data_IF_308143693800
#
_entry.id   IF_308143693800
#
_cell.length_a   1.000
_cell.length_b   1.000
_cell.length_c   1.000
_cell.angle_alpha   90.00
_cell.angle_beta   90.00
_cell.angle_gamma   90.00
#
_symmetry.space_group_name_H-M   'P 1'
#
loop_
_entity.id
_entity.type
_entity.pdbx_description
1 polymer ?
#
# COMPACT_ATOMS: atom_id res chain seq x y z
N UNK A 1 10.12 9.00 5.84
CA UNK A 1 8.97 9.84 5.17
C UNK A 1 9.29 11.21 5.51
N UNK A 2 9.25 12.11 3.80
CA UNK A 2 9.78 13.72 4.08
C UNK A 2 8.04 14.31 4.07
N UNK A 3 8.55 15.80 3.91
CA UNK A 3 7.27 16.39 4.26
C UNK A 3 6.02 16.67 3.32
N UNK A 4 6.29 16.42 2.04
CA UNK A 4 5.52 16.88 0.86
C UNK A 4 4.62 14.71 0.88
N UNK A 5 5.43 13.97 1.50
CA UNK A 5 4.39 12.53 1.99
C UNK A 5 3.49 12.82 2.99
N UNK A 6 3.87 13.26 4.19
CA UNK A 6 3.17 13.87 5.15
C UNK A 6 2.18 14.64 4.86
N UNK A 7 2.44 15.70 4.46
CA UNK A 7 1.18 16.68 3.33
C UNK A 7 0.02 15.93 2.79
N UNK A 8 0.05 14.90 1.90
CA UNK A 8 -0.78 13.98 1.88
C UNK A 8 -1.36 13.05 2.10
N UNK A 9 -0.98 12.72 3.29
CA UNK A 9 -1.37 11.65 4.01
C UNK A 9 -2.85 12.93 4.84
N UNK A 10 -1.79 13.88 5.23
CA UNK A 10 -3.45 14.92 5.77
C UNK A 10 -4.38 15.52 4.68
N UNK A 11 -3.84 15.63 3.25
CA UNK A 11 -4.96 15.58 2.78
C UNK A 11 -6.05 14.81 2.50
N UNK A 12 -5.37 13.40 2.44
CA UNK A 12 -6.46 12.35 2.68
C UNK A 12 -7.29 12.33 4.03
N UNK A 13 -6.46 12.72 5.30
CA UNK A 13 -7.18 12.85 6.26
C UNK A 13 -8.37 13.87 6.27
N UNK A 14 -8.22 14.79 5.80
CA UNK A 14 -9.02 15.93 5.22
C UNK A 14 -10.44 15.59 4.44
N UNK A 15 -10.45 14.81 3.75
CA UNK A 15 -11.37 14.05 2.51
C UNK A 15 -12.34 12.98 3.11
N UNK A 16 -13.44 13.95 3.03
CA UNK A 16 -15.06 13.40 3.59
C UNK A 16 -14.94 11.67 3.61
N UNK A 17 -14.62 11.73 2.20
CA UNK A 17 -14.99 9.70 1.59
C UNK A 17 -14.00 8.84 1.98
N UNK A 18 -12.56 9.58 2.93
CA UNK A 18 -11.66 8.91 3.78
C UNK A 18 -12.22 8.27 4.92
N UNK A 19 -12.61 6.42 4.97
CA UNK A 19 -12.85 6.21 6.13
C UNK A 19 -12.23 6.49 7.48
N UNK A 20 -12.81 6.86 8.34
CA UNK A 20 -11.94 6.72 9.90
C UNK A 20 -10.76 5.28 9.76
N UNK A 21 -9.63 5.88 10.57
CA UNK A 21 -8.98 5.12 10.93
C UNK A 21 -7.64 4.58 9.50
N UNK A 22 -8.34 4.63 7.97
CA UNK A 22 -7.48 4.38 7.22
C UNK A 22 -6.27 5.19 6.72
N UNK A 23 -5.92 6.54 7.26
CA UNK A 23 -4.50 7.18 7.13
C UNK A 23 -3.81 6.98 8.07
N UNK A 24 -4.54 6.41 9.77
CA UNK A 24 -3.50 6.47 10.53
C UNK A 24 -2.84 4.89 10.32
N UNK A 25 -3.85 3.90 9.88
CA UNK A 25 -3.36 2.76 9.51
C UNK A 25 -2.35 3.07 8.55
N UNK A 26 -2.53 3.36 7.45
CA UNK A 26 -1.42 3.57 6.09
C UNK A 26 -0.03 4.38 7.04
N UNK A 27 -0.16 4.93 7.26
CA UNK A 27 0.76 5.90 8.02
C UNK A 27 1.63 5.17 8.66
N UNK A 28 0.98 4.34 9.64
CA UNK A 28 2.21 3.35 10.45
C UNK A 28 2.68 2.26 9.50
N UNK A 29 1.89 2.01 8.69
CA UNK A 29 2.68 0.99 7.34
C UNK A 29 3.52 1.75 6.64
N UNK A 30 3.54 2.77 6.55
CA UNK A 30 4.82 3.38 5.73
C UNK A 30 5.66 3.40 6.59
N UNK A 31 5.58 3.38 8.07
CA UNK A 31 6.24 3.47 8.80
C UNK A 31 7.26 2.38 8.84
N UNK A 32 6.54 1.11 8.98
CA UNK A 32 7.34 0.29 9.19
C UNK A 32 7.96 -0.39 7.89
N UNK A 33 7.99 0.25 6.34
CA UNK A 33 8.37 -0.18 5.43
C UNK A 33 9.77 1.07 5.46
N UNK A 34 9.77 2.00 6.63
CA UNK A 34 11.42 2.50 6.51
C UNK A 34 12.16 1.75 7.61
N UNK A 35 12.14 0.53 7.42
CA UNK A 35 13.03 -0.10 8.06
C UNK A 35 14.18 -0.37 7.00
N UNK A 36 13.44 -0.93 5.96
CA UNK A 36 14.05 -1.52 4.67
C UNK A 36 14.20 -0.50 3.63
N UNK A 37 13.27 0.39 3.10
CA UNK A 37 12.94 1.17 2.10
C UNK A 37 13.31 2.76 2.33
N UNK A 38 13.32 3.39 1.28
CA UNK A 38 13.58 4.88 1.36
C UNK A 38 11.84 5.72 1.14
N UNK A 39 11.38 5.72 1.82
CA UNK A 39 9.58 6.30 2.32
C UNK A 39 9.83 7.68 2.39
N UNK A 40 10.02 7.99 0.88
CA UNK A 40 9.25 9.65 0.38
C UNK A 40 8.03 9.73 -0.78
N UNK A 41 7.49 10.58 -0.97
CA UNK A 41 6.53 10.96 -1.84
C UNK A 41 7.11 10.46 -3.02
N UNK A 42 8.15 10.97 -3.73
CA UNK A 42 8.97 10.31 -4.80
C UNK A 42 8.71 8.65 -5.02
N UNK A 43 8.69 7.74 -3.81
CA UNK A 43 8.82 6.88 -3.89
C UNK A 43 7.95 5.69 -3.42
N UNK A 44 6.96 6.27 -2.78
CA UNK A 44 6.33 5.95 -2.02
C UNK A 44 4.32 6.36 -1.91
N UNK A 45 4.45 7.58 -2.96
CA UNK A 45 3.22 8.34 -2.69
C UNK A 45 2.30 7.54 -3.82
N UNK A 46 2.61 6.99 -4.30
CA UNK A 46 1.50 6.08 -5.68
C UNK A 46 1.42 5.09 -4.42
N UNK A 47 2.11 4.04 -3.62
CA UNK A 47 1.55 2.69 -3.10
C UNK A 47 0.98 3.75 -1.78
N UNK A 48 0.76 4.59 -1.33
CA UNK A 48 0.02 5.45 -0.45
C UNK A 48 -1.34 5.84 -1.05
N UNK A 49 -1.25 6.60 -2.00
CA UNK A 49 -2.69 6.73 -2.80
C UNK A 49 -3.42 5.80 -2.87
N UNK A 50 -3.03 4.08 -3.73
CA UNK A 50 -3.62 3.01 -3.87
C UNK A 50 -4.15 2.45 -2.40
N UNK A 51 -3.28 2.76 -1.22
CA UNK A 51 -4.13 1.90 0.16
C UNK A 51 -4.68 2.57 0.22
N UNK A 52 -4.95 4.17 0.58
CA UNK A 52 -6.31 4.79 1.06
C UNK A 52 -7.33 4.35 0.29
N UNK A 53 -6.81 4.51 -1.15
CA UNK A 53 -8.34 4.34 -2.05
C UNK A 53 -9.07 2.66 -1.70
N UNK A 54 -8.09 1.20 -1.63
CA UNK A 54 -8.40 0.37 -1.97
C UNK A 54 -8.81 -0.18 -0.35
N UNK A 55 -8.43 0.23 0.87
CA UNK A 55 -8.72 -0.04 2.23
C UNK A 55 -10.50 0.88 2.19
N UNK A 56 -10.20 2.28 1.58
CA UNK A 56 -11.63 2.82 1.30
C UNK A 56 -12.37 2.22 0.88
N UNK A 57 -12.37 1.65 -0.23
CA UNK A 57 -13.27 0.66 -1.20
C UNK A 57 -13.73 -0.18 -0.18
N UNK A 58 -13.07 -0.94 0.01
CA UNK A 58 -13.16 -2.31 1.19
C UNK A 58 -14.15 -1.90 2.52
N UNK A 59 -14.03 -0.81 2.99
CA UNK A 59 -14.55 -0.66 4.29
C UNK A 59 -16.10 -0.22 3.58
N UNK A 60 -16.03 0.64 2.45
CA UNK A 60 -17.50 0.87 2.26
C UNK A 60 -18.18 -0.14 1.08
N UNK A 61 -17.97 -1.35 1.28
CA UNK A 61 -18.16 -2.70 0.76
C UNK A 61 -18.80 -2.18 -1.39
N UNK A 62 -17.59 -1.43 -1.92
CA UNK A 62 -17.91 -1.07 -3.19
C UNK A 62 -17.18 -2.19 -4.05
N UNK A 63 -18.18 -2.48 -5.27
CA UNK A 63 -17.24 -3.27 -6.00
C UNK A 63 -15.77 -3.19 -6.20
N UNK A 64 -15.00 -4.59 -5.99
CA UNK A 64 -13.70 -4.78 -6.44
C UNK A 64 -13.52 -3.74 -8.05
N UNK A 65 -11.79 -3.85 -8.39
CA UNK A 65 -11.58 -3.50 -9.51
C UNK A 65 -11.44 -4.34 -10.34
N UNK A 66 -11.38 -4.07 -11.67
CA UNK A 66 -10.36 -5.15 -12.86
C UNK A 66 -9.19 -5.92 -12.47
N UNK A 67 -8.74 -7.02 -12.44
CA UNK A 67 -7.07 -7.44 -11.83
C UNK A 67 -6.26 -6.67 -12.80
N UNK A 68 -4.65 -6.68 -12.57
CA UNK A 68 -3.42 -6.37 -13.29
C UNK A 68 -3.24 -7.42 -14.50
N UNK A 69 -2.98 -6.85 -15.25
CA UNK A 69 -2.16 -8.13 -16.29
C UNK A 69 -1.59 -9.12 -15.98
N UNK A 70 -1.85 -10.39 -16.05
CA UNK A 70 -1.26 -11.17 -16.27
C UNK A 70 -0.01 -11.09 -15.91
N UNK A 71 0.70 -10.93 -16.95
CA UNK A 71 2.40 -10.98 -17.60
C UNK A 71 3.13 -10.03 -16.22
N UNK A 72 2.58 -8.48 -16.04
CA UNK A 72 2.85 -7.45 -15.19
C UNK A 72 3.10 -8.26 -13.85
N UNK A 73 2.44 -8.86 -13.27
CA UNK A 73 1.83 -9.48 -11.92
C UNK A 73 2.51 -10.69 -12.15
N UNK A 74 3.07 -11.03 -12.89
CA UNK A 74 3.95 -12.23 -12.94
C UNK A 74 5.29 -12.20 -13.51
N UNK A 75 5.74 -10.75 -13.64
CA UNK A 75 7.05 -10.06 -13.80
C UNK A 75 7.52 -10.07 -12.04
N UNK A 76 6.87 -9.52 -11.46
CA UNK A 76 6.96 -9.01 -10.26
C UNK A 76 6.92 -9.73 -9.02
N UNK A 77 6.03 -11.05 -8.92
CA UNK A 77 6.19 -12.17 -8.10
C UNK A 77 7.22 -12.96 -8.30
N UNK A 78 8.05 -13.14 -9.83
CA UNK A 78 9.43 -13.85 -10.09
C UNK A 78 10.49 -12.74 -9.49
N UNK A 79 10.39 -11.39 -9.97
CA UNK A 79 11.47 -10.60 -9.50
C UNK A 79 11.63 -10.40 -7.41
N UNK A 80 10.03 -10.14 -7.39
CA UNK A 80 9.75 -9.52 -5.86
C UNK A 80 9.03 -10.57 -5.22
N UNK A 81 9.20 -11.63 -4.59
CA UNK A 81 8.08 -13.02 -4.14
C UNK A 81 7.35 -12.25 -2.54
N UNK A 82 8.79 -11.63 -1.71
CA UNK A 82 8.69 -10.83 -0.73
C UNK A 82 7.21 -9.95 -0.68
N UNK A 83 7.08 -9.32 -1.96
CA UNK A 83 6.13 -8.34 -2.22
C UNK A 83 4.89 -8.76 -2.18
N UNK A 84 4.67 -10.45 -2.54
CA UNK A 84 3.48 -10.92 -2.26
C UNK A 84 3.14 -10.90 -0.74
N UNK A 85 3.89 -11.67 -0.22
CA UNK A 85 4.03 -12.18 0.88
C UNK A 85 3.67 -10.79 2.02
N UNK A 86 4.28 -9.66 1.69
CA UNK A 86 4.12 -8.38 2.10
C UNK A 86 3.26 -7.53 2.45
N UNK A 87 2.36 -7.78 0.85
CA UNK A 87 0.77 -7.75 0.46
C UNK A 87 -0.13 -8.23 1.43
N UNK A 88 0.09 -9.59 1.32
CA UNK A 88 -0.86 -10.60 2.31
C UNK A 88 -0.65 -10.15 3.81
N UNK A 89 0.35 -10.22 4.07
CA UNK A 89 0.89 -9.53 5.81
C UNK A 89 -0.06 -7.88 5.94
N UNK A 90 -0.01 -7.01 5.06
CA UNK A 90 -0.75 -5.73 5.41
C UNK A 90 -2.29 -6.21 5.41
N UNK A 91 -2.77 -6.75 4.52
CA UNK A 91 -4.01 -7.52 4.27
C UNK A 91 -4.59 -7.96 5.52
N UNK A 92 -3.83 -8.75 6.07
CA UNK A 92 -4.26 -9.81 7.83
C UNK A 92 -3.77 -8.62 8.48
N UNK A 93 -3.27 -7.37 8.72
CA UNK A 93 -2.99 -6.65 9.80
C UNK A 93 -4.26 -4.96 9.64
N UNK A 94 -5.09 -4.91 8.54
CA UNK A 94 -5.66 -4.62 7.84
C UNK A 94 -7.21 -4.75 8.55
N UNK A 95 -7.00 -5.92 8.71
CA UNK A 95 -8.49 -6.66 8.62
C UNK A 95 -8.11 -6.79 10.41
N UNK A 96 -7.16 -6.70 11.19
CA UNK A 96 -7.31 -6.80 12.27
C UNK A 96 -7.90 -5.12 13.01
N UNK A 97 -7.07 -4.67 12.37
CA UNK A 97 -7.44 -2.98 12.72
C UNK A 97 -8.75 -2.28 12.41
N UNK A 98 -8.90 -2.55 11.25
CA UNK A 98 -10.44 -1.63 10.56
C UNK A 98 -10.72 -2.62 10.18
N UNK A 99 -11.29 -3.89 10.71
CA UNK A 99 -11.93 -5.04 10.41
C UNK A 99 -12.28 -5.74 9.54
N UNK A 100 -11.64 -4.80 8.09
CA UNK A 100 -11.58 -5.74 6.58
C UNK A 100 -9.85 -5.02 6.16
N UNK A 101 -9.83 -6.60 4.65
CA UNK A 101 -8.58 -6.78 4.51
C UNK A 101 -8.87 -6.36 3.36
N UNK A 102 -8.01 -6.20 2.34
CA UNK A 102 -7.83 -6.40 0.77
C UNK A 102 -8.66 -7.16 0.36
N UNK A 103 -9.00 -7.01 -0.93
CA UNK A 103 -9.43 -8.22 -1.86
C UNK A 103 -7.87 -9.09 -1.85
N UNK A 104 -8.52 -9.88 -2.80
CA UNK A 104 -7.14 -10.65 -3.74
C UNK A 104 -6.58 -10.20 -4.86
N UNK A 105 -7.48 -9.02 -5.46
CA UNK A 105 -7.28 -8.45 -6.87
C UNK A 105 -6.42 -7.01 -5.92
N UNK A 106 -6.67 -6.35 -4.62
CA UNK A 106 -5.99 -5.47 -4.15
C UNK A 106 -4.93 -5.76 -3.81
N UNK A 107 -4.32 -7.25 -3.30
CA UNK A 107 -3.53 -8.20 -2.92
C UNK A 107 -2.41 -7.66 -4.00
N UNK A 108 -3.18 -7.88 -5.20
CA UNK A 108 -2.28 -8.34 -6.67
C UNK A 108 -1.91 -7.01 -6.94
N UNK A 109 -2.27 -5.87 -6.41
CA UNK A 109 -1.77 -4.48 -7.32
C UNK A 109 -1.16 -4.20 -6.07
N UNK A 110 -1.29 -4.03 -4.57
CA UNK A 110 -0.39 -4.06 -3.58
C UNK A 110 1.17 -4.34 -3.71
N UNK A 111 1.45 -5.34 -4.08
CA UNK A 111 2.40 -6.42 -4.31
C UNK A 111 2.99 -5.55 -5.78
N UNK A 112 2.55 -5.36 -6.80
CA UNK A 112 3.07 -4.17 -7.67
C UNK A 112 4.11 -3.11 -6.79
N UNK A 113 3.04 -2.51 -6.30
CA UNK A 113 3.64 -1.23 -5.47
C UNK A 113 4.44 -1.57 -4.67
N UNK A 114 4.81 -2.60 -4.25
CA UNK A 114 5.65 -2.97 -3.09
C UNK A 114 6.96 -3.65 -3.64
N UNK A 115 7.17 -4.47 -5.21
CA UNK A 115 7.95 -4.92 -6.03
C UNK A 115 8.35 -3.56 -6.23
N UNK A 116 7.92 -2.49 -7.11
CA UNK A 116 8.97 -1.33 -7.44
C UNK A 116 9.20 -0.19 -6.41
N UNK A 117 8.52 -0.23 -4.79
CA UNK A 117 9.23 0.39 -4.01
C UNK A 117 11.08 -0.47 -3.92
N UNK A 118 10.59 -2.16 -3.86
CA UNK A 118 12.06 -2.67 -3.40
C UNK A 118 12.99 -2.30 -4.64
N UNK A 119 12.03 -2.45 -5.63
CA UNK A 119 13.30 -2.27 -6.66
C UNK A 119 14.02 -0.44 -7.19
N UNK A 120 13.29 0.29 -6.59
CA UNK A 120 13.85 1.65 -6.80
C UNK A 120 14.18 2.81 -5.58
N UNK A 121 13.83 1.74 -4.18
CA UNK A 121 14.20 2.77 -2.90
C UNK A 121 14.65 1.90 -2.10
N UNK A 122 15.12 0.63 -2.27
CA UNK A 122 15.77 -0.32 -1.02
C UNK A 122 16.57 0.66 -0.55
N UNK A 123 17.22 0.74 0.64
CA UNK A 123 18.35 0.96 1.63
C UNK A 123 19.60 0.16 1.44
N UNK A 124 20.67 0.52 0.84
CA UNK A 124 21.84 -0.23 0.98
C UNK A 124 21.95 -0.66 2.44
N UNK A 125 21.88 -2.40 2.57
CA UNK A 125 22.30 -2.43 4.26
C UNK A 125 24.04 -1.86 4.01
N UNK A 126 23.91 -1.08 4.87
CA UNK A 126 25.50 -0.80 5.59
C UNK A 126 25.81 -1.73 6.92
#
# INVERSE_FOLDING_TARGET
MDDPLRQRLELFRAMPDTPPGVVDFVERELHRLESDYLVTEATAGSLTSHLVAALGRMIREEPDIDPPGDTVYREVVDAFPTAVDASADLSARAHQELGTGLSAIEQQYLSLHLGTLALTARKEKS
#
